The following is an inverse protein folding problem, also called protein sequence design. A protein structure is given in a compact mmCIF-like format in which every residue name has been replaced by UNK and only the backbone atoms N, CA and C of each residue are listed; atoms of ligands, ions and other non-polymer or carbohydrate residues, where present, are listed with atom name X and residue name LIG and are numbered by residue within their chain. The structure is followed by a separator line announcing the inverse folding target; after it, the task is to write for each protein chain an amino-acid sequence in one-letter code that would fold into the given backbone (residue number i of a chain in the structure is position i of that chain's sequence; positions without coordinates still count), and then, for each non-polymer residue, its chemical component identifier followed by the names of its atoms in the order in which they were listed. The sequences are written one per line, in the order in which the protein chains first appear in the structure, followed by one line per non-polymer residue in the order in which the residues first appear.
data_IF_552652488518
#
_entry.id   IF_552652488518
#
_cell.length_a   1.000
_cell.length_b   1.000
_cell.length_c   1.000
_cell.angle_alpha   90.00
_cell.angle_beta   90.00
_cell.angle_gamma   90.00
#
_symmetry.space_group_name_H-M   'P 1'
#
loop_
_entity.id
_entity.type
_entity.pdbx_description
1 polymer ?
#
# COMPACT_ATOMS: atom_id res chain seq x y z
N UNK A 1 6.88 -17.95 12.10
CA UNK A 1 7.71 -17.53 11.24
C UNK A 1 9.45 -18.28 10.32
N UNK A 2 9.33 -18.47 9.53
CA UNK A 2 10.83 -19.11 8.94
C UNK A 2 11.44 -18.04 9.19
N UNK A 3 13.02 -18.05 9.33
CA UNK A 3 13.85 -17.30 9.79
C UNK A 3 15.29 -18.68 9.49
N UNK A 4 16.25 -18.05 8.57
CA UNK A 4 17.28 -18.56 7.93
C UNK A 4 18.43 -17.58 8.28
N UNK A 5 18.20 -16.27 9.04
CA UNK A 5 19.25 -15.90 9.44
C UNK A 5 18.72 -15.89 11.34
N UNK A 6 19.58 -16.92 12.03
CA UNK A 6 19.36 -16.94 13.23
C UNK A 6 20.02 -15.63 13.97
N UNK A 7 20.89 -14.66 13.78
CA UNK A 7 21.26 -13.61 14.18
C UNK A 7 19.75 -12.68 14.55
N UNK A 8 18.64 -12.72 14.00
CA UNK A 8 17.53 -11.91 14.06
C UNK A 8 16.74 -12.57 15.53
N UNK A 9 17.01 -13.56 15.90
CA UNK A 9 16.12 -14.26 16.93
C UNK A 9 16.63 -14.04 18.69
N UNK A 10 15.67 -13.38 19.52
CA UNK A 10 14.20 -13.96 19.00
C UNK A 10 13.42 -12.77 18.40
N UNK A 11 12.44 -13.13 17.55
CA UNK A 11 11.13 -11.79 16.69
C UNK A 11 10.34 -11.26 17.69
N UNK A 12 10.89 -10.12 17.17
CA UNK A 12 9.37 -8.69 17.93
C UNK A 12 7.92 -8.90 17.28
N UNK A 13 7.28 -9.04 18.36
CA UNK A 13 5.87 -9.10 17.56
C UNK A 13 5.52 -7.81 16.63
N UNK A 14 6.44 -7.29 15.90
CA UNK A 14 6.15 -5.58 15.27
C UNK A 14 5.86 -6.46 13.98
N UNK A 15 6.68 -7.85 13.27
CA UNK A 15 6.20 -8.71 12.42
C UNK A 15 5.10 -8.90 11.73
N UNK A 16 3.70 -8.52 12.42
CA UNK A 16 2.56 -8.74 12.35
C UNK A 16 1.46 -7.44 13.22
N UNK A 17 0.38 -7.29 12.27
CA UNK A 17 -0.13 -5.90 12.33
C UNK A 17 -1.67 -5.68 13.39
N UNK A 18 -1.43 -7.65 14.16
CA UNK A 18 -2.27 -7.67 15.10
C UNK A 18 -1.13 -7.90 16.31
N UNK A 19 -1.97 -6.87 17.39
CA UNK A 19 -1.34 -6.56 18.86
C UNK A 19 -1.56 -8.07 19.67
N UNK A 20 -2.43 -8.74 19.05
CA UNK A 20 -2.76 -9.97 19.99
C UNK A 20 -1.86 -11.43 19.51
N UNK A 21 -1.48 -11.29 18.40
CA UNK A 21 -0.28 -12.08 17.43
C UNK A 21 0.72 -12.28 18.32
N UNK A 22 1.27 -13.39 18.35
CA UNK A 22 2.85 -13.98 19.09
C UNK A 22 3.50 -14.61 17.83
N UNK A 23 4.46 -13.67 17.29
CA UNK A 23 4.99 -14.29 16.47
C UNK A 23 6.85 -14.94 16.87
N UNK A 24 6.36 -16.24 16.11
CA UNK A 24 7.80 -17.21 16.88
C UNK A 24 8.65 -17.23 15.44
N UNK A 25 10.21 -16.91 15.30
CA UNK A 25 10.89 -16.89 14.47
C UNK A 25 11.44 -18.39 14.28
N UNK A 26 11.07 -19.44 14.00
CA UNK A 26 12.01 -21.03 13.37
C UNK A 26 12.75 -21.30 12.69
N UNK A 27 14.11 -21.34 13.14
CA UNK A 27 15.11 -21.71 12.03
C UNK A 27 14.86 -23.07 11.30
N UNK A 28 14.90 -23.66 10.33
CA UNK A 28 15.02 -24.50 9.81
C UNK A 28 16.32 -25.40 8.82
N UNK A 29 17.23 -24.76 9.99
CA UNK A 29 18.59 -25.35 8.88
C UNK A 29 19.08 -26.81 9.08
N UNK A 30 18.42 -26.77 10.84
CA UNK A 30 18.39 -28.02 11.52
C UNK A 30 17.25 -29.28 11.16
N UNK A 31 16.45 -29.11 9.83
CA UNK A 31 15.66 -29.90 9.87
C UNK A 31 14.47 -30.02 10.61
N UNK A 32 13.80 -30.97 10.67
CA UNK A 32 12.10 -30.96 11.59
C UNK A 32 12.55 -31.56 13.02
N UNK A 33 13.64 -32.07 13.26
CA UNK A 33 13.73 -32.41 14.74
C UNK A 33 14.29 -31.08 15.49
N UNK A 34 14.84 -30.39 14.89
CA UNK A 34 15.42 -29.16 15.18
C UNK A 34 13.76 -28.10 15.44
N UNK A 35 13.25 -28.17 14.21
CA UNK A 35 11.99 -27.33 13.80
C UNK A 35 11.12 -27.73 15.42
N UNK A 36 11.08 -28.96 15.60
CA UNK A 36 10.16 -29.65 16.63
C UNK A 36 10.38 -29.59 17.99
N UNK A 37 12.14 -29.04 18.26
CA UNK A 37 12.88 -28.68 19.35
C UNK A 37 12.07 -27.38 19.71
N UNK A 38 12.36 -26.05 18.81
CA UNK A 38 12.02 -25.01 19.30
C UNK A 38 10.77 -24.84 18.88
N UNK A 39 9.32 -25.43 18.67
CA UNK A 39 8.45 -25.27 18.77
C UNK A 39 8.15 -25.48 20.29
N UNK A 40 8.49 -26.53 20.63
CA UNK A 40 8.26 -27.23 22.29
C UNK A 40 8.86 -26.13 23.23
N UNK A 41 9.75 -25.73 22.89
CA UNK A 41 10.42 -25.36 23.89
C UNK A 41 9.70 -23.61 23.82
N UNK A 42 9.04 -22.66 23.10
CA UNK A 42 8.47 -21.55 22.85
C UNK A 42 7.09 -21.80 23.43
N UNK A 43 6.20 -23.03 23.14
CA UNK A 43 5.13 -23.37 22.94
C UNK A 43 4.18 -24.32 23.93
N UNK A 44 5.32 -25.19 23.88
CA UNK A 44 5.21 -26.23 24.22
C UNK A 44 4.38 -26.13 26.45
N UNK A 45 5.18 -25.04 27.11
CA UNK A 45 4.86 -25.00 28.53
C UNK A 45 3.63 -23.12 27.96
N UNK A 46 4.13 -22.57 27.70
CA UNK A 46 3.22 -21.09 27.19
C UNK A 46 1.48 -21.60 26.66
N UNK A 47 1.73 -22.10 25.62
CA UNK A 47 0.40 -22.82 25.18
C UNK A 47 -0.33 -23.82 25.27
N UNK A 48 0.57 -24.80 26.03
CA UNK A 48 -0.07 -25.71 26.77
C UNK A 48 0.17 -27.29 25.34
N UNK A 49 1.01 -26.86 24.18
CA UNK A 49 1.04 -27.44 23.01
C UNK A 49 1.96 -28.38 22.73
N UNK A 50 1.68 -29.78 22.22
CA UNK A 50 3.25 -30.40 21.98
C UNK A 50 2.81 -31.17 20.59
N UNK A 51 4.52 -30.89 20.16
CA UNK A 51 4.65 -30.68 18.52
C UNK A 51 5.50 -31.93 18.62
N UNK A 52 5.14 -32.85 17.42
CA UNK A 52 6.41 -33.97 17.25
C UNK A 52 6.55 -34.34 16.16
N UNK A 53 7.29 -35.08 15.58
CA UNK A 53 7.58 -35.50 14.33
C UNK A 53 7.52 -37.00 14.47
N UNK A 54 6.52 -37.82 14.08
CA UNK A 54 6.09 -38.84 14.18
C UNK A 54 6.78 -39.72 13.30
N UNK A 55 7.47 -38.76 11.48
CA UNK A 55 7.72 -39.58 10.44
C UNK A 55 7.75 -38.42 9.71
N UNK A 56 8.94 -38.37 8.59
CA UNK A 56 9.66 -37.01 7.45
C UNK A 56 9.10 -36.42 7.94
N UNK A 57 8.52 -35.38 7.10
CA UNK A 57 8.24 -34.05 6.98
C UNK A 57 7.40 -33.71 7.93
N UNK A 58 6.41 -34.89 8.60
CA UNK A 58 5.43 -34.87 9.24
C UNK A 58 5.57 -33.61 10.18
N UNK A 59 4.58 -32.95 10.89
CA UNK A 59 4.91 -32.35 11.87
C UNK A 59 3.31 -32.58 12.40
N UNK A 60 3.26 -32.85 13.84
CA UNK A 60 2.17 -33.26 14.40
C UNK A 60 2.05 -32.40 15.93
N UNK A 61 0.75 -31.60 15.91
CA UNK A 61 0.58 -30.70 16.88
C UNK A 61 -0.91 -31.12 18.13
N UNK A 62 -0.23 -31.58 19.02
CA UNK A 62 -1.46 -31.64 20.05
C UNK A 62 -1.74 -30.41 21.05
N UNK A 63 -3.26 -30.83 21.40
CA UNK A 63 -3.40 -30.17 22.95
C UNK A 63 -2.69 -30.70 23.96
N UNK A 64 -3.47 -30.08 25.49
CA UNK A 64 -3.27 -30.28 26.68
C UNK A 64 -3.99 -31.71 27.07
N UNK A 65 -4.92 -32.10 25.86
CA UNK A 65 -6.33 -33.04 26.50
C UNK A 65 -7.01 -32.71 27.27
N UNK A 66 -7.38 -33.43 28.28
CA UNK A 66 -8.00 -33.85 29.61
C UNK A 66 -7.95 -32.54 30.51
N UNK A 67 -7.13 -31.77 30.50
CA UNK A 67 -7.28 -30.13 30.74
C UNK A 67 -8.26 -29.38 30.07
N UNK A 68 -8.31 -29.47 29.44
CA UNK A 68 -8.64 -28.68 28.03
C UNK A 68 -8.23 -27.13 28.17
N UNK A 69 -7.20 -26.64 28.77
CA UNK A 69 -6.78 -25.31 28.42
C UNK A 69 -6.42 -24.96 27.32
N UNK A 70 -6.15 -25.15 26.30
CA UNK A 70 -6.07 -24.98 25.01
C UNK A 70 -6.85 -26.36 23.96
N UNK A 71 -6.95 -25.41 22.99
CA UNK A 71 -8.00 -26.32 21.60
C UNK A 71 -6.78 -25.79 20.41
N UNK A 72 -6.37 -27.12 19.89
CA UNK A 72 -5.83 -26.56 18.14
C UNK A 72 -7.37 -26.51 17.55
N UNK A 73 -7.53 -24.99 17.19
CA UNK A 73 -9.13 -24.97 16.51
C UNK A 73 -8.88 -24.92 14.69
N UNK A 74 -7.56 -24.63 14.16
CA UNK A 74 -6.82 -24.55 12.78
C UNK A 74 -5.78 -24.96 13.06
N UNK A 75 -4.96 -25.16 11.86
CA UNK A 75 -4.02 -25.20 11.50
C UNK A 75 -3.69 -25.41 10.20
N UNK A 76 -2.65 -24.26 9.68
CA UNK A 76 -2.26 -24.19 7.85
C UNK A 76 -0.88 -24.06 8.02
N UNK A 77 -0.37 -24.58 6.73
CA UNK A 77 1.03 -24.61 6.24
C UNK A 77 0.94 -23.78 4.82
N UNK A 78 1.66 -23.60 4.71
CA UNK A 78 2.53 -22.83 3.36
C UNK A 78 3.58 -23.38 2.52
N UNK A 79 3.02 -24.12 1.63
CA UNK A 79 4.50 -24.75 1.02
C UNK A 79 4.97 -23.96 0.25
N UNK A 80 6.41 -24.06 0.30
CA UNK A 80 7.39 -23.07 -0.28
C UNK A 80 7.63 -24.10 -1.77
N UNK A 81 8.52 -23.48 -2.62
CA UNK A 81 9.50 -24.17 -3.73
C UNK A 81 10.64 -24.32 -3.00
N UNK A 82 11.50 -25.13 -3.25
CA UNK A 82 12.28 -25.66 -2.50
C UNK A 82 13.69 -25.34 -3.58
N UNK A 83 13.65 -25.37 -4.86
CA UNK A 83 14.39 -25.72 -6.22
C UNK A 83 13.95 -24.11 -6.90
N UNK A 84 15.49 -23.55 -7.32
CA UNK A 84 14.78 -22.65 -8.52
C UNK A 84 14.78 -23.56 -10.76
N UNK A 85 14.55 -24.36 -10.05
CA UNK A 85 14.92 -25.35 -11.20
C UNK A 85 13.71 -26.73 -11.66
N UNK A 86 13.36 -26.89 -10.54
CA UNK A 86 12.76 -28.20 -11.04
C UNK A 86 12.24 -29.16 -9.65
N UNK A 87 11.85 -30.39 -9.94
CA UNK A 87 11.34 -31.37 -8.66
C UNK A 87 9.85 -31.38 -8.85
N UNK A 88 9.22 -30.22 -8.91
CA UNK A 88 7.75 -30.27 -8.73
C UNK A 88 7.11 -29.53 -9.75
N UNK A 89 5.98 -29.26 -10.15
CA UNK A 89 4.95 -28.57 -11.54
C UNK A 89 5.26 -26.98 -10.76
N UNK A 90 5.34 -26.67 -9.51
CA UNK A 90 5.78 -25.44 -8.98
C UNK A 90 7.09 -25.10 -9.65
N UNK A 91 7.40 -23.85 -10.23
CA UNK A 91 8.27 -23.38 -10.66
C UNK A 91 8.24 -21.50 -10.21
N UNK A 92 9.52 -20.97 -9.59
CA UNK A 92 9.86 -19.52 -9.19
C UNK A 92 9.99 -18.95 -10.65
N UNK A 93 8.86 -18.35 -10.41
CA UNK A 93 8.99 -17.10 -11.82
C UNK A 93 9.99 -16.27 -11.42
N UNK A 94 9.87 -15.60 -10.36
CA UNK A 94 10.94 -14.45 -9.59
C UNK A 94 11.38 -15.37 -8.38
N UNK A 95 12.31 -14.29 -8.08
CA UNK A 95 13.20 -14.72 -7.12
C UNK A 95 13.47 -13.21 -6.30
N UNK A 96 13.39 -13.40 -4.89
CA UNK A 96 14.13 -12.59 -4.14
C UNK A 96 15.61 -11.88 -4.25
N UNK A 97 16.63 -11.43 -5.04
CA UNK A 97 17.71 -10.90 -5.63
C UNK A 97 18.37 -12.26 -5.78
N UNK A 98 17.52 -12.86 -6.93
CA UNK A 98 18.71 -14.41 -7.31
C UNK A 98 18.47 -15.61 -6.80
N UNK A 99 17.35 -15.31 -5.04
CA UNK A 99 17.32 -16.85 -4.28
C UNK A 99 15.74 -17.15 -3.95
N UNK A 100 15.36 -17.95 -3.62
CA UNK A 100 14.05 -18.63 -3.54
C UNK A 100 12.89 -17.77 -2.75
N UNK A 101 12.09 -17.49 -2.78
CA UNK A 101 11.30 -16.29 -2.11
C UNK A 101 10.75 -17.70 -1.12
N UNK A 102 10.16 -17.23 0.28
CA UNK A 102 10.01 -18.36 1.60
C UNK A 102 9.39 -17.58 1.82
N UNK A 103 9.28 -16.22 2.15
CA UNK A 103 8.73 -15.24 2.63
C UNK A 103 9.07 -15.37 4.55
N UNK A 104 10.53 -15.96 4.34
CA UNK A 104 11.25 -16.17 5.30
C UNK A 104 12.70 -14.35 5.61
N UNK A 105 12.85 -14.59 7.07
CA UNK A 105 13.51 -13.24 7.09
C UNK A 105 14.72 -14.11 7.22
N UNK A 106 15.61 -13.24 6.07
CA UNK A 106 17.21 -14.13 5.45
C UNK A 106 18.61 -12.93 5.72
N UNK A 107 19.88 -13.09 5.79
CA UNK A 107 20.41 -12.31 5.81
C UNK A 107 20.90 -10.67 5.29
N UNK A 108 19.91 -11.21 4.28
CA UNK A 108 18.81 -9.56 3.51
C UNK A 108 17.74 -8.85 4.13
N UNK A 109 17.69 -9.08 4.67
CA UNK A 109 16.03 -9.32 5.42
C UNK A 109 15.09 -9.54 5.66
N UNK A 110 14.07 -9.10 5.62
CA UNK A 110 12.57 -9.54 5.13
C UNK A 110 11.93 -10.04 4.15
N UNK A 111 11.89 -11.06 3.79
CA UNK A 111 11.69 -11.34 2.25
C UNK A 111 10.06 -10.58 2.00
N UNK A 112 9.29 -10.57 3.26
CA UNK A 112 7.72 -10.34 2.73
C UNK A 112 7.63 -8.62 3.06
N UNK A 113 8.72 -7.92 2.89
CA UNK A 113 8.58 -6.50 2.93
C UNK A 113 10.20 -5.91 2.12
N UNK A 114 9.52 -4.31 1.70
CA UNK A 114 10.43 -4.59 0.52
C UNK A 114 11.17 -5.53 -0.68
N UNK A 115 10.21 -6.30 -0.94
CA UNK A 115 10.36 -7.21 -2.29
C UNK A 115 10.14 -6.43 -3.67
N UNK A 116 9.28 -5.66 -3.87
CA UNK A 116 9.58 -5.23 -5.19
C UNK A 116 10.56 -4.01 -5.52
N UNK A 117 11.72 -3.99 -4.38
CA UNK A 117 12.78 -3.29 -4.83
C UNK A 117 13.72 -4.71 -5.07
N UNK A 118 13.63 -5.78 -4.94
CA UNK A 118 14.52 -6.43 -5.16
C UNK A 118 13.71 -7.81 -6.21
N UNK A 119 12.84 -7.66 -6.47
CA UNK A 119 12.04 -8.99 -7.36
C UNK A 119 13.20 -8.98 -8.49
N UNK A 120 13.53 -10.16 -9.12
CA UNK A 120 14.17 -10.48 -10.42
C UNK A 120 13.73 -11.66 -10.71
N UNK A 121 13.99 -12.03 -12.33
CA UNK A 121 13.37 -13.06 -12.91
C UNK A 121 14.32 -13.82 -12.23
N UNK A 122 13.91 -15.39 -11.91
CA UNK A 122 14.58 -16.24 -12.35
C UNK A 122 15.90 -16.55 -13.26
N UNK A 123 16.85 -16.38 -12.84
CA UNK A 123 18.27 -16.07 -13.62
C UNK A 123 18.32 -18.16 -14.36
N UNK A 124 17.75 -19.18 -13.54
CA UNK A 124 17.49 -20.54 -14.34
C UNK A 124 16.85 -20.49 -15.72
N UNK A 125 15.71 -19.34 -15.24
CA UNK A 125 14.56 -19.99 -16.81
C UNK A 125 15.39 -18.94 -18.11
N UNK A 126 15.97 -17.49 -17.26
CA UNK A 126 16.54 -16.74 -18.45
C UNK A 126 17.98 -17.82 -19.60
N UNK A 127 18.23 -18.63 -18.43
CA UNK A 127 19.34 -19.94 -18.87
C UNK A 127 18.88 -20.70 -19.91
N UNK A 128 17.94 -21.21 -19.53
CA UNK A 128 16.99 -22.44 -20.07
C UNK A 128 15.52 -22.48 -19.62
N UNK A 129 14.94 -21.61 -20.95
CA UNK A 129 13.69 -21.40 -20.94
C UNK A 129 12.81 -22.63 -21.20
N UNK A 130 13.41 -24.08 -21.40
CA UNK A 130 12.20 -25.14 -21.76
C UNK A 130 12.28 -25.36 -20.02
N UNK A 131 12.59 -25.28 -19.20
CA UNK A 131 12.23 -25.34 -17.76
C UNK A 131 11.08 -24.93 -17.37
N UNK A 132 10.73 -24.14 -18.08
CA UNK A 132 9.13 -23.95 -18.04
C UNK A 132 7.75 -25.14 -18.19
N UNK A 133 8.48 -25.72 -18.90
CA UNK A 133 7.57 -27.25 -19.46
C UNK A 133 8.29 -28.21 -18.36
N UNK A 134 9.46 -28.43 -18.53
CA UNK A 134 10.61 -29.48 -18.21
C UNK A 134 10.59 -29.46 -16.86
N UNK A 135 9.95 -30.47 -15.51
CA UNK A 135 10.33 -29.94 -14.44
C UNK A 135 10.49 -30.93 -13.37
N UNK A 136 11.07 -32.30 -14.10
CA UNK A 136 11.69 -33.61 -13.56
C UNK A 136 13.33 -33.94 -14.96
N UNK A 137 14.01 -34.30 -14.55
CA UNK A 137 15.34 -34.79 -15.29
C UNK A 137 14.98 -36.50 -14.77
N UNK A 138 14.57 -37.35 -13.79
CA UNK A 138 14.47 -38.86 -13.42
C UNK A 138 13.53 -38.83 -12.93
N UNK A 139 12.03 -39.83 -13.31
CA UNK A 139 12.28 -39.51 -14.51
C UNK A 139 11.94 -38.56 -15.46
N UNK A 140 12.61 -38.40 -16.40
CA UNK A 140 12.27 -37.11 -17.36
C UNK A 140 10.86 -36.51 -17.78
N UNK A 141 10.91 -35.27 -17.67
CA UNK A 141 9.46 -35.32 -18.31
C UNK A 141 8.90 -35.21 -19.33
N UNK A 142 7.77 -36.29 -19.36
CA UNK A 142 7.32 -36.83 -20.73
C UNK A 142 6.63 -35.97 -21.85
N UNK A 143 7.23 -36.48 -23.06
CA UNK A 143 6.71 -35.23 -24.43
C UNK A 143 5.42 -35.04 -24.27
N UNK A 144 5.21 -33.57 -24.24
CA UNK A 144 3.51 -33.11 -24.20
C UNK A 144 3.11 -33.47 -22.95
N UNK A 145 3.93 -33.15 -21.64
CA UNK A 145 3.16 -32.98 -20.61
C UNK A 145 3.09 -31.80 -20.51
N UNK A 146 1.51 -31.28 -19.94
CA UNK A 146 1.01 -29.88 -19.92
C UNK A 146 1.35 -29.73 -18.21
N UNK A 147 1.56 -30.72 -17.27
CA UNK A 147 1.47 -30.37 -15.79
C UNK A 147 1.59 -29.15 -15.50
N UNK A 148 2.86 -28.66 -15.90
CA UNK A 148 3.43 -27.06 -15.05
C UNK A 148 3.09 -26.24 -15.67
N UNK A 149 2.70 -26.44 -17.17
CA UNK A 149 1.87 -24.92 -17.81
C UNK A 149 0.42 -25.14 -16.86
N UNK A 150 0.16 -26.01 -17.09
CA UNK A 150 -1.77 -25.99 -16.55
C UNK A 150 -1.48 -25.66 -15.33
N UNK A 151 -0.23 -26.13 -14.48
CA UNK A 151 -0.78 -24.93 -12.82
C UNK A 151 -0.27 -23.91 -12.87
N UNK A 152 1.12 -23.24 -13.66
CA UNK A 152 1.26 -21.97 -13.48
C UNK A 152 -0.14 -21.35 -14.22
N UNK A 153 -0.88 -21.81 -14.96
CA UNK A 153 -1.55 -20.81 -15.98
C UNK A 153 -2.73 -21.18 -14.51
N UNK A 154 -3.07 -21.82 -14.04
CA UNK A 154 -4.31 -21.94 -13.09
C UNK A 154 -3.87 -20.89 -11.86
N UNK A 155 -2.56 -21.45 -11.25
CA UNK A 155 -2.18 -20.30 -10.39
C UNK A 155 -2.14 -18.86 -10.73
N UNK A 156 -1.68 -18.98 -11.96
CA UNK A 156 -2.32 -16.93 -12.32
C UNK A 156 -3.86 -17.06 -12.70
N UNK A 157 -4.48 -17.45 -13.13
CA UNK A 157 -5.69 -17.23 -13.45
C UNK A 157 -7.02 -17.36 -12.09
N UNK A 158 -6.38 -18.62 -11.65
CA UNK A 158 -7.93 -19.23 -10.87
C UNK A 158 -7.21 -19.17 -9.33
N UNK A 159 -6.32 -19.35 -8.86
CA UNK A 159 -5.51 -19.08 -7.61
C UNK A 159 -5.97 -18.22 -6.84
N UNK A 160 -6.07 -18.39 -5.89
CA UNK A 160 -7.01 -17.06 -4.38
C UNK A 160 -6.04 -16.88 -3.63
N UNK A 161 -5.85 -15.52 -3.32
CA UNK A 161 -4.65 -15.25 -2.39
C UNK A 161 -5.02 -14.11 -1.63
N UNK A 162 -4.30 -14.39 -0.58
CA UNK A 162 -4.61 -13.38 0.66
C UNK A 162 -4.02 -11.88 0.88
N UNK A 163 -4.12 -11.26 0.13
CA UNK A 163 -3.88 -9.54 0.14
C UNK A 163 -3.63 -8.92 1.31
N UNK A 164 -2.29 -7.78 1.49
CA UNK A 164 -1.81 -7.74 2.14
C UNK A 164 -3.22 -6.38 2.18
N UNK A 165 -3.28 -5.60 3.16
CA UNK A 165 -4.38 -4.92 3.66
C UNK A 165 -3.71 -3.43 3.34
N UNK A 166 -2.38 -3.35 3.73
CA UNK A 166 -1.60 -2.17 3.26
C UNK A 166 -1.55 -1.72 2.00
N UNK A 167 -1.83 -2.30 0.94
CA UNK A 167 -2.12 -2.33 -0.57
C UNK A 167 -3.29 -1.01 -0.71
N UNK A 168 -3.87 -0.73 0.80
CA UNK A 168 -5.34 -0.17 0.68
C UNK A 168 -6.62 -0.68 0.04
N UNK A 169 -5.99 -2.25 -0.40
CA UNK A 169 -7.56 -2.94 -0.63
C UNK A 169 -7.85 -4.18 0.68
N UNK A 170 -8.96 -3.95 1.08
CA UNK A 170 -9.43 -4.79 2.04
C UNK A 170 -9.22 -4.41 3.42
N UNK A 171 -9.10 -4.83 4.54
CA UNK A 171 -8.61 -4.32 6.16
C UNK A 171 -8.20 -5.67 7.00
N UNK A 172 -7.64 -4.71 7.76
CA UNK A 172 -6.86 -5.61 8.64
C UNK A 172 -7.82 -7.02 9.38
N UNK A 173 -9.35 -6.63 9.66
CA UNK A 173 -9.89 -7.75 9.92
C UNK A 173 -10.76 -8.25 8.64
N UNK A 174 -10.88 -7.82 7.63
CA UNK A 174 -11.24 -8.72 6.66
C UNK A 174 -10.06 -8.27 5.45
N UNK A 175 -9.35 -9.11 5.09
CA UNK A 175 -8.19 -8.68 3.52
C UNK A 175 -8.81 -9.34 2.74
N UNK A 176 -8.54 -8.46 1.46
CA UNK A 176 -9.32 -9.27 0.43
C UNK A 176 -8.66 -10.75 -0.15
N UNK A 177 -9.57 -11.50 -0.71
CA UNK A 177 -9.25 -12.43 -0.83
C UNK A 177 -9.57 -12.72 -2.24
N UNK A 178 -8.52 -13.33 -3.09
CA UNK A 178 -9.15 -13.83 -4.89
C UNK A 178 -8.21 -13.73 -5.53
N UNK A 179 -8.15 -14.15 -6.70
CA UNK A 179 -7.37 -14.03 -7.88
C UNK A 179 -6.60 -12.89 -8.48
N UNK A 180 -5.60 -12.72 -8.75
CA UNK A 180 -4.54 -12.44 -9.04
C UNK A 180 -5.25 -11.16 -9.89
N UNK A 181 -6.03 -11.69 -10.72
CA UNK A 181 -6.72 -11.09 -11.77
C UNK A 181 -8.14 -9.83 -11.05
N UNK A 182 -8.41 -10.37 -9.99
CA UNK A 182 -9.42 -9.78 -9.41
C UNK A 182 -9.13 -8.74 -8.54
N UNK A 183 -7.77 -8.98 -7.70
CA UNK A 183 -6.51 -7.72 -7.35
C UNK A 183 -6.30 -6.89 -8.01
N UNK A 184 -5.98 -7.00 -9.42
CA UNK A 184 -5.46 -5.95 -10.28
C UNK A 184 -6.34 -5.07 -10.40
N UNK A 185 -7.34 -5.48 -11.02
CA UNK A 185 -8.96 -5.00 -10.96
C UNK A 185 -9.64 -4.06 -10.03
N UNK A 186 -9.37 -4.70 -8.48
CA UNK A 186 -9.48 -3.79 -7.10
C UNK A 186 -8.63 -2.55 -7.53
N UNK A 187 -7.33 -2.69 -7.47
CA UNK A 187 -6.14 -1.52 -7.22
C UNK A 187 -6.56 -1.08 -8.64
N UNK A 188 -6.95 -0.83 -9.73
CA UNK A 188 -7.12 -0.14 -10.62
C UNK A 188 -8.92 0.87 -10.44
N UNK A 189 -9.34 0.25 -9.74
CA UNK A 189 -11.08 1.21 -9.33
C UNK A 189 -10.60 1.59 -8.31
N UNK A 190 -9.82 1.38 -7.38
CA UNK A 190 -9.12 2.49 -6.50
C UNK A 190 -8.60 3.32 -6.48
N UNK A 191 -7.62 3.11 -7.34
CA UNK A 191 -6.74 4.36 -8.18
C UNK A 191 -7.83 5.27 -8.86
N UNK A 192 -8.80 4.53 -9.60
CA UNK A 192 -9.58 5.74 -10.77
C UNK A 192 -10.58 6.23 -9.50
N UNK A 193 -10.41 5.74 -8.18
CA UNK A 193 -11.85 6.36 -7.14
C UNK A 193 -10.75 7.48 -6.63
N UNK A 194 -9.88 7.45 -6.62
CA UNK A 194 -9.04 8.32 -5.84
C UNK A 194 -8.56 9.30 -6.71
N UNK A 195 -8.32 9.20 -8.26
CA UNK A 195 -8.11 10.16 -9.20
C UNK A 195 -9.62 10.85 -8.95
N UNK A 196 -10.31 10.11 -9.41
CA UNK A 196 -12.24 11.32 -9.61
C UNK A 196 -12.32 12.02 -8.49
N UNK A 197 -12.13 11.71 -6.88
CA UNK A 197 -12.29 12.52 -5.85
C UNK A 197 -11.07 13.45 -6.15
N UNK A 198 -9.97 13.71 -6.53
CA UNK A 198 -9.22 14.59 -6.23
C UNK A 198 -9.15 15.44 -7.12
N UNK A 199 -9.61 15.18 -8.56
CA UNK A 199 -10.13 15.96 -9.68
C UNK A 199 -11.48 16.83 -8.69
N UNK A 200 -12.43 16.30 -8.42
CA UNK A 200 -13.72 17.06 -7.56
C UNK A 200 -13.32 17.99 -6.56
N UNK A 201 -12.37 17.75 -5.98
CA UNK A 201 -11.54 18.52 -4.95
C UNK A 201 -11.07 19.88 -5.75
N UNK A 202 -10.16 19.49 -6.51
CA UNK A 202 -9.70 20.40 -7.54
C UNK A 202 -10.49 21.40 -7.86
N UNK A 203 -11.31 20.95 -8.58
CA UNK A 203 -12.99 21.42 -9.34
C UNK A 203 -13.74 22.18 -8.40
N UNK A 204 -14.03 22.06 -7.16
CA UNK A 204 -14.37 22.74 -6.00
C UNK A 204 -13.72 23.34 -5.38
N UNK A 205 -12.21 24.00 -5.35
CA UNK A 205 -11.66 24.82 -5.09
C UNK A 205 -10.94 25.74 -6.16
N UNK A 206 -11.41 25.99 -7.10
CA UNK A 206 -11.30 26.38 -8.18
C UNK A 206 -12.26 26.78 -8.12
N UNK A 207 -13.85 26.82 -7.83
CA UNK A 207 -15.10 27.28 -7.74
C UNK A 207 -15.15 28.20 -6.43
N UNK A 208 -14.16 27.55 -5.31
CA UNK A 208 -13.91 28.68 -4.27
C UNK A 208 -13.35 29.56 -4.26
N UNK A 209 -12.08 29.70 -5.33
CA UNK A 209 -10.88 30.44 -5.34
C UNK A 209 -11.43 31.58 -6.41
N UNK A 210 -12.52 31.54 -7.81
CA UNK A 210 -13.44 32.18 -8.59
C UNK A 210 -14.49 33.11 -7.86
N UNK A 211 -14.89 32.38 -6.77
CA UNK A 211 -15.70 32.85 -5.68
C UNK A 211 -15.13 33.99 -4.89
N UNK A 212 -14.20 33.95 -4.48
CA UNK A 212 -13.19 34.84 -3.62
C UNK A 212 -12.56 35.73 -3.93
N UNK A 213 -12.08 35.96 -5.55
CA UNK A 213 -11.63 36.94 -6.86
C UNK A 213 -12.76 37.38 -6.69
N UNK A 214 -13.79 36.84 -7.45
CA UNK A 214 -14.90 37.68 -7.42
C UNK A 214 -15.13 38.53 -6.19
N UNK A 215 -15.29 37.99 -5.06
CA UNK A 215 -15.73 39.13 -3.78
C UNK A 215 -14.79 40.18 -3.94
N UNK A 216 -13.46 39.66 -3.70
CA UNK A 216 -12.12 40.83 -3.67
C UNK A 216 -12.28 41.86 -4.47
N UNK A 217 -12.71 41.67 -5.79
CA UNK A 217 -12.87 42.64 -6.69
C UNK A 217 -14.16 43.34 -6.58
N UNK A 218 -15.52 42.93 -6.04
CA UNK A 218 -16.41 43.50 -5.53
C UNK A 218 -16.48 44.39 -4.35
N UNK A 219 -15.18 44.42 -3.56
CA UNK A 219 -15.26 44.74 -2.37
C UNK A 219 -14.12 45.67 -1.94
N UNK A 220 -12.65 45.55 -3.42
CA UNK A 220 -11.68 46.19 -3.11
C UNK A 220 -11.40 46.74 -4.49
N UNK A 221 -12.89 46.34 -5.73
CA UNK A 221 -12.08 46.88 -7.22
C UNK A 221 -13.02 48.08 -7.08
N UNK A 222 -11.75 49.42 -8.02
CA UNK A 222 -12.33 50.61 -8.14
C UNK A 222 -13.86 50.13 -9.24
N UNK A 223 -14.95 50.79 -8.48
CA UNK A 223 -15.87 50.67 -9.85
C UNK A 223 -15.84 52.37 -10.39
N UNK A 224 -15.60 52.16 -11.44
CA UNK A 224 -15.49 53.43 -12.74
C UNK A 224 -16.51 54.64 -12.45
N UNK A 225 -17.79 53.72 -12.60
CA UNK A 225 -19.13 54.42 -12.31
C UNK A 225 -18.98 55.53 -11.21
N UNK A 226 -18.91 55.17 -10.31
CA UNK A 226 -18.43 55.68 -9.00
C UNK A 226 -17.34 56.80 -8.20
N UNK A 227 -16.54 56.04 -8.81
CA UNK A 227 -15.14 57.06 -8.87
C UNK A 227 -15.73 58.40 -10.21
N UNK A 228 -16.29 57.65 -11.70
CA UNK A 228 -17.14 59.24 -12.32
C UNK A 228 -18.04 60.40 -11.72
N UNK A 229 -19.30 59.60 -10.96
CA UNK A 229 -19.95 60.55 -10.03
C UNK A 229 -18.92 61.09 -8.79
N UNK A 230 -18.34 60.39 -8.62
CA UNK A 230 -17.09 61.35 -7.48
C UNK A 230 -17.18 62.38 -7.78
N UNK A 231 -16.01 62.07 -8.84
CA UNK A 231 -14.92 62.83 -9.78
C UNK A 231 -16.39 64.10 -10.83
N UNK A 232 -17.40 64.01 -11.07
CA UNK A 232 -18.28 64.57 -11.45
C UNK A 232 -19.18 65.69 -10.11
N UNK A 233 -19.09 65.10 -8.75
CA UNK A 233 -19.91 65.57 -7.68
C UNK A 233 -18.59 66.76 -7.08
N UNK A 234 -16.81 66.29 -7.48
CA UNK A 234 -16.15 67.09 -7.10
C UNK A 234 -15.95 68.57 -7.96
N UNK A 235 -16.02 68.13 -9.68
CA UNK A 235 -15.99 69.01 -10.25
C UNK A 235 -16.82 70.42 -10.27
N UNK A 236 -18.34 69.97 -9.82
CA UNK A 236 -19.36 70.73 -9.43
C UNK A 236 -19.21 71.99 -7.92
N UNK A 237 -18.60 70.68 -7.12
CA UNK A 237 -18.01 71.62 -6.08
C UNK A 237 -16.96 72.64 -6.32
N UNK A 238 -15.83 72.20 -7.13
CA UNK A 238 -15.15 72.97 -7.44
C UNK A 238 -15.62 74.76 -8.45
N UNK A 239 -16.42 74.17 -9.42
CA UNK A 239 -17.11 75.42 -10.11
C UNK A 239 -17.92 76.25 -9.02
N UNK A 240 -18.48 75.78 -8.17
CA UNK A 240 -19.06 76.56 -7.28
C UNK A 240 -18.50 77.24 -6.37
N UNK A 241 -17.59 76.81 -5.39
CA UNK A 241 -16.11 77.13 -4.95
C UNK A 241 -15.78 78.54 -6.28
N UNK A 242 -15.60 78.45 -7.41
CA UNK A 242 -14.76 79.41 -8.01
C UNK A 242 -15.68 80.45 -7.98
N UNK A 243 -17.50 80.30 -8.30
CA UNK A 243 -17.97 81.30 -7.98
C UNK A 243 -18.30 82.50 -7.07
N UNK A 244 -18.11 81.41 -6.19
CA UNK A 244 -18.26 81.91 -4.77
C UNK A 244 -17.49 83.12 -4.83
N UNK A 245 -15.64 82.51 -5.12
CA UNK A 245 -14.59 82.98 -5.07
C UNK A 245 -14.34 84.49 -5.52
N UNK A 246 -15.29 84.37 -6.75
CA UNK A 246 -15.47 85.48 -8.04
C UNK A 246 -16.34 86.43 -7.26
N UNK A 247 -17.48 85.84 -6.73
CA UNK A 247 -18.72 87.07 -5.96
C UNK A 247 -17.79 87.50 -4.58
N UNK A 248 -17.54 86.72 -4.18
CA UNK A 248 -16.24 87.80 -3.06
C UNK A 248 -15.77 88.96 -3.48
N UNK A 249 -14.65 88.70 -4.46
CA UNK A 249 -13.68 89.12 -5.15
C UNK A 249 -14.31 90.53 -5.67
N UNK A 250 -15.57 90.20 -6.13
CA UNK A 250 -16.69 91.10 -7.08
C UNK A 250 -17.05 92.62 -5.68
N UNK A 251 -17.37 91.62 -4.34
CA UNK A 251 -17.63 92.25 -3.71
C UNK A 251 -16.46 93.32 -2.44
N UNK A 252 -15.57 92.63 -2.57
CA UNK A 252 -14.17 93.33 -2.16
C UNK A 252 -14.23 94.30 -3.16
N UNK A 253 -14.07 94.86 -4.26
CA UNK A 253 -13.81 95.11 -5.21
C UNK A 253 -15.05 95.97 -5.01
N UNK A 254 -16.69 96.51 -5.17
CA UNK A 254 -17.68 96.95 -4.79
C UNK A 254 -17.37 97.51 -3.31
N UNK A 255 -16.64 97.23 -2.16
CA UNK A 255 -16.42 98.09 -1.36
C UNK A 255 -15.07 98.60 -1.47
N UNK A 256 -14.29 98.46 -1.86
CA UNK A 256 -13.00 99.58 -2.30
C UNK A 256 -13.59 100.90 -3.11
N UNK A 257 -14.77 100.76 -4.19
CA UNK A 257 -15.32 101.65 -4.58
C UNK A 257 -15.97 102.46 -4.02
N UNK A 258 -16.72 102.00 -3.09
CA UNK A 258 -17.65 102.91 -2.09
C UNK A 258 -16.62 103.90 -1.03
N UNK A 259 -15.55 103.44 -0.82
CA UNK A 259 -14.46 104.23 0.13
C UNK A 259 -13.54 105.36 -0.87
#
# INVERSE_FOLDING_TARGET
MRVDDPSVLPLTNSATLDPNDEVLGINFAGGMASVVTQLNAALGTSANLQFSNPSGSTLRVLDDGAPNRSDVTAASVTTTVSSLTGGSAQLPLFTDSGMLYTGAITANGSQQTGLAARISVNSALLGDPSRTIIYSTNPLTASGDTTRSDFILTQLTTGSYRYSPQTGIGTTGAPFTGSLLSFTKQVISAQGEAASSAKQLADGQDVVLNTLKNKMSSTSGVNIDEEMAHLLALQNAYSANARVMSTVKDMYTALLQAM
#
